data_IF_725889603165
#
_entry.id   IF_725889603165
#
_cell.length_a   1.000
_cell.length_b   1.000
_cell.length_c   1.000
_cell.angle_alpha   90.00
_cell.angle_beta   90.00
_cell.angle_gamma   90.00
#
_symmetry.space_group_name_H-M   'P 1'
#
loop_
_entity.id
_entity.type
_entity.pdbx_description
1 polymer ?
2 non-polymer ?
3 non-polymer ?
4 water ?
#
# COMPACT_ATOMS: atom_id res chain seq x y z
N UNK A 1 -15.28 -7.22 -9.59
CA UNK A 1 -14.26 -6.77 -8.62
C UNK A 1 -13.43 -7.95 -8.10
N UNK A 2 -12.14 -7.72 -7.84
CA UNK A 2 -11.27 -8.74 -7.24
C UNK A 2 -11.59 -8.91 -5.76
N UNK A 3 -11.42 -10.13 -5.27
CA UNK A 3 -11.77 -10.45 -3.90
C UNK A 3 -10.69 -9.91 -2.96
N UNK A 4 -11.10 -9.18 -1.95
CA UNK A 4 -10.22 -8.62 -0.92
C UNK A 4 -10.40 -9.41 0.36
N UNK A 5 -9.34 -9.77 1.11
CA UNK A 5 -7.92 -9.48 0.83
C UNK A 5 -7.41 -10.18 -0.42
N UNK A 6 -6.61 -9.46 -1.18
CA UNK A 6 -6.07 -9.93 -2.45
C UNK A 6 -4.56 -10.04 -2.34
N UNK A 7 -4.02 -11.13 -2.87
CA UNK A 7 -2.58 -11.32 -2.97
C UNK A 7 -2.14 -11.17 -4.42
N UNK A 8 -1.24 -10.23 -4.65
CA UNK A 8 -0.61 -10.03 -5.96
C UNK A 8 0.81 -10.56 -5.89
N UNK A 9 1.11 -11.74 -6.44
CA UNK A 9 2.51 -12.17 -6.47
C UNK A 9 3.32 -11.18 -7.27
N UNK A 10 4.58 -10.99 -6.85
CA UNK A 10 5.53 -10.13 -7.53
C UNK A 10 6.69 -11.02 -7.94
N UNK A 11 6.62 -11.64 -9.12
CA UNK A 11 7.56 -12.73 -9.44
C UNK A 11 9.00 -12.24 -9.49
N UNK A 12 9.87 -12.92 -8.74
CA UNK A 12 11.25 -12.50 -8.68
C UNK A 12 11.50 -11.34 -7.77
N UNK A 13 10.49 -10.87 -7.05
CA UNK A 13 10.62 -9.77 -6.14
C UNK A 13 10.52 -8.42 -6.81
N UNK A 14 10.70 -7.39 -6.02
CA UNK A 14 10.67 -6.05 -6.60
C UNK A 14 12.06 -5.62 -7.00
N UNK A 15 12.08 -4.62 -7.87
CA UNK A 15 13.30 -4.11 -8.45
C UNK A 15 13.03 -2.65 -8.76
N UNK A 16 14.04 -1.79 -8.75
CA UNK A 16 13.81 -0.42 -9.20
C UNK A 16 13.27 -0.43 -10.62
N UNK A 17 12.33 0.48 -10.84
CA UNK A 17 11.61 0.74 -12.09
C UNK A 17 10.36 -0.11 -12.20
N UNK A 18 10.07 -0.96 -11.22
CA UNK A 18 8.81 -1.65 -11.17
C UNK A 18 7.73 -0.71 -10.63
N UNK A 19 6.64 -0.61 -11.36
CA UNK A 19 5.52 0.25 -11.01
C UNK A 19 4.30 -0.61 -10.76
N UNK A 20 3.77 -0.54 -9.54
CA UNK A 20 2.55 -1.23 -9.17
C UNK A 20 1.40 -0.23 -9.26
N UNK A 21 0.31 -0.61 -9.92
CA UNK A 21 -0.88 0.23 -10.02
C UNK A 21 -2.08 -0.51 -9.46
N UNK A 22 -2.78 0.14 -8.53
CA UNK A 22 -3.97 -0.40 -7.89
C UNK A 22 -5.12 0.55 -8.16
N UNK A 23 -6.19 0.03 -8.72
CA UNK A 23 -7.41 0.81 -8.91
C UNK A 23 -8.48 0.21 -8.03
N UNK A 24 -9.23 1.07 -7.35
CA UNK A 24 -10.38 0.59 -6.59
C UNK A 24 -11.24 1.76 -6.21
N UNK A 25 -12.26 1.46 -5.42
CA UNK A 25 -13.19 2.47 -4.91
C UNK A 25 -13.30 2.27 -3.42
N UNK A 26 -13.16 3.34 -2.65
CA UNK A 26 -13.30 3.23 -1.22
C UNK A 26 -14.76 2.95 -0.86
N UNK A 27 -14.97 2.06 0.09
CA UNK A 27 -16.31 1.75 0.55
C UNK A 27 -16.90 2.96 1.28
N UNK A 28 -18.24 3.01 1.38
CA UNK A 28 -18.87 4.27 1.82
C UNK A 28 -18.58 4.68 3.25
N UNK A 29 -18.40 3.73 4.15
CA UNK A 29 -18.13 4.11 5.54
C UNK A 29 -16.76 3.57 5.91
N UNK A 30 -15.74 3.86 5.10
CA UNK A 30 -14.50 3.14 5.28
C UNK A 30 -13.80 3.52 6.58
N UNK A 31 -13.07 2.56 7.12
CA UNK A 31 -12.24 2.81 8.27
C UNK A 31 -10.76 2.65 7.98
N UNK A 32 -10.37 1.68 7.14
CA UNK A 32 -8.95 1.38 6.98
C UNK A 32 -8.73 0.73 5.63
N UNK A 33 -7.49 0.91 5.09
CA UNK A 33 -7.00 0.24 3.90
C UNK A 33 -5.56 -0.17 4.23
N UNK A 34 -5.09 -1.29 3.67
CA UNK A 34 -3.68 -1.60 3.80
C UNK A 34 -3.10 -2.25 2.55
N UNK A 35 -1.90 -1.79 2.20
CA UNK A 35 -1.03 -2.49 1.26
C UNK A 35 0.12 -3.06 2.07
N UNK A 36 0.45 -4.31 1.82
CA UNK A 36 1.53 -4.98 2.54
C UNK A 36 2.47 -5.62 1.53
N UNK A 37 3.64 -5.01 1.31
CA UNK A 37 4.68 -5.65 0.50
C UNK A 37 5.44 -6.58 1.42
N UNK A 38 5.38 -7.88 1.16
CA UNK A 38 5.82 -8.88 2.10
C UNK A 38 7.06 -9.62 1.62
N UNK A 39 7.93 -9.91 2.57
CA UNK A 39 9.11 -10.76 2.43
C UNK A 39 8.86 -11.94 3.37
N UNK A 40 8.29 -13.01 2.86
CA UNK A 40 7.82 -14.08 3.73
C UNK A 40 6.80 -13.54 4.72
N UNK A 41 7.01 -13.86 5.99
CA UNK A 41 6.16 -13.35 7.05
C UNK A 41 6.43 -11.89 7.39
N UNK A 42 7.55 -11.33 6.95
CA UNK A 42 7.85 -9.94 7.23
C UNK A 42 7.09 -9.01 6.29
N UNK A 43 6.81 -7.82 6.77
CA UNK A 43 6.19 -6.80 5.93
C UNK A 43 7.25 -5.74 5.68
N UNK A 44 7.80 -5.72 4.46
CA UNK A 44 8.79 -4.72 4.11
C UNK A 44 8.20 -3.32 4.12
N UNK A 45 7.00 -3.16 3.59
CA UNK A 45 6.36 -1.84 3.50
C UNK A 45 4.87 -2.06 3.67
N UNK A 46 4.36 -1.52 4.78
CA UNK A 46 2.94 -1.45 5.13
C UNK A 46 2.51 -0.02 4.91
N UNK A 47 1.51 0.16 4.07
CA UNK A 47 0.94 1.47 3.72
C UNK A 47 -0.52 1.43 4.15
N UNK A 48 -0.89 2.24 5.14
CA UNK A 48 -2.13 2.03 5.89
C UNK A 48 -2.90 3.32 6.12
N UNK A 49 -3.73 3.71 5.15
CA UNK A 49 -4.72 4.76 5.38
C UNK A 49 -5.71 4.40 6.49
N UNK A 50 -5.84 5.31 7.45
CA UNK A 50 -6.78 5.21 8.57
C UNK A 50 -7.71 6.41 8.46
N UNK A 51 -9.00 6.13 8.32
CA UNK A 51 -9.99 7.19 8.13
C UNK A 51 -10.47 7.82 9.42
N UNK A 52 -10.22 7.20 10.56
CA UNK A 52 -10.69 7.71 11.83
C UNK A 52 -9.81 7.20 12.93
N UNK A 53 -8.65 7.81 13.08
CA UNK A 53 -7.77 7.54 14.23
C UNK A 53 -7.90 8.75 15.13
N UNK A 54 -8.68 8.62 16.20
CA UNK A 54 -8.95 9.76 17.09
C UNK A 54 -9.45 10.95 16.30
N UNK A 55 -10.36 10.69 15.36
CA UNK A 55 -11.06 11.69 14.57
C UNK A 55 -10.16 12.42 13.58
N UNK A 56 -9.03 11.79 13.25
CA UNK A 56 -8.11 12.29 12.23
C UNK A 56 -7.94 11.22 11.16
N UNK A 57 -7.68 11.69 9.94
CA UNK A 57 -7.35 10.83 8.81
C UNK A 57 -5.84 10.88 8.62
N UNK A 58 -5.21 9.71 8.61
CA UNK A 58 -3.75 9.66 8.55
C UNK A 58 -3.35 8.44 7.77
N UNK A 59 -2.20 8.51 7.10
CA UNK A 59 -1.59 7.33 6.50
C UNK A 59 -0.43 6.91 7.38
N UNK A 60 -0.45 5.67 7.85
CA UNK A 60 0.62 5.13 8.65
C UNK A 60 1.42 4.17 7.78
N UNK A 61 2.75 4.31 7.79
CA UNK A 61 3.62 3.37 7.11
C UNK A 61 4.60 2.77 8.10
N UNK A 62 4.93 1.50 7.90
CA UNK A 62 5.84 0.81 8.80
C UNK A 62 6.33 -0.46 8.16
N UNK A 63 7.18 -1.15 8.91
CA UNK A 63 7.77 -2.44 8.56
C UNK A 63 7.58 -3.38 9.73
N UNK A 64 7.30 -4.65 9.42
CA UNK A 64 7.11 -5.69 10.44
C UNK A 64 8.21 -6.72 10.24
N UNK A 65 9.02 -6.94 11.28
CA UNK A 65 10.14 -7.87 11.25
C UNK A 65 9.98 -8.85 12.40
N UNK A 66 10.00 -10.14 12.11
CA UNK A 66 9.84 -11.14 13.18
C UNK A 66 8.63 -10.84 14.07
N UNK A 67 7.54 -10.42 13.42
CA UNK A 67 6.26 -10.15 14.09
C UNK A 67 6.25 -8.85 14.89
N UNK A 68 7.27 -8.00 14.78
CA UNK A 68 7.35 -6.74 15.51
C UNK A 68 7.25 -5.57 14.54
N UNK A 69 6.30 -4.67 14.78
CA UNK A 69 6.25 -3.41 14.06
C UNK A 69 7.38 -2.50 14.52
N UNK A 70 7.92 -1.73 13.59
CA UNK A 70 8.95 -0.78 13.87
C UNK A 70 8.44 0.61 14.12
N UNK A 71 9.25 1.60 13.76
CA UNK A 71 8.89 3.00 13.93
C UNK A 71 7.91 3.40 12.84
N UNK A 72 6.79 3.99 13.24
CA UNK A 72 5.81 4.44 12.28
C UNK A 72 6.28 5.71 11.59
N UNK A 73 5.98 5.83 10.30
CA UNK A 73 6.11 7.06 9.56
C UNK A 73 4.71 7.52 9.19
N UNK A 74 4.36 8.75 9.55
CA UNK A 74 3.00 9.23 9.39
C UNK A 74 2.91 10.39 8.42
N UNK A 75 1.86 10.38 7.59
CA UNK A 75 1.58 11.40 6.58
C UNK A 75 0.15 11.86 6.77
N UNK A 76 -0.04 13.15 6.96
CA UNK A 76 -1.36 13.76 7.13
C UNK A 76 -2.03 14.12 5.81
N UNK A 77 -1.27 14.25 4.72
CA UNK A 77 -1.95 14.35 3.42
C UNK A 77 -2.71 13.05 3.22
N UNK A 78 -4.00 13.16 2.93
CA UNK A 78 -4.90 12.03 2.96
C UNK A 78 -5.79 12.10 1.73
N UNK A 79 -5.40 11.44 0.65
CA UNK A 79 -6.08 11.65 -0.64
C UNK A 79 -7.23 10.70 -0.89
N UNK A 80 -7.53 9.80 0.03
CA UNK A 80 -8.62 8.86 -0.12
C UNK A 80 -9.90 9.47 0.41
N UNK A 81 -11.00 9.04 -0.19
CA UNK A 81 -12.31 9.59 0.15
C UNK A 81 -13.35 8.48 0.17
N UNK A 82 -14.10 8.37 1.25
CA UNK A 82 -15.14 7.34 1.32
C UNK A 82 -16.04 7.42 0.09
N UNK A 83 -16.32 6.27 -0.50
CA UNK A 83 -17.22 6.16 -1.60
C UNK A 83 -16.62 6.48 -2.96
N UNK A 84 -15.35 6.88 -3.03
CA UNK A 84 -14.82 7.43 -4.28
C UNK A 84 -13.70 6.57 -4.88
N UNK A 85 -13.62 6.56 -6.20
CA UNK A 85 -12.57 5.81 -6.89
C UNK A 85 -11.21 6.45 -6.72
N UNK A 86 -10.20 5.59 -6.64
CA UNK A 86 -8.83 6.02 -6.46
C UNK A 86 -7.89 5.19 -7.32
N UNK A 87 -6.70 5.75 -7.52
CA UNK A 87 -5.60 5.03 -8.13
C UNK A 87 -4.40 5.19 -7.20
N UNK A 88 -3.78 4.07 -6.84
CA UNK A 88 -2.50 4.10 -6.12
C UNK A 88 -1.43 3.62 -7.08
N UNK A 89 -0.36 4.38 -7.23
CA UNK A 89 0.83 3.95 -7.96
C UNK A 89 1.98 3.87 -6.98
N UNK A 90 2.63 2.71 -6.92
CA UNK A 90 3.82 2.53 -6.11
C UNK A 90 4.97 2.26 -7.06
N UNK A 91 5.92 3.19 -7.13
CA UNK A 91 7.09 3.03 -7.99
C UNK A 91 8.24 2.63 -7.09
N UNK A 92 8.88 1.52 -7.40
CA UNK A 92 10.06 1.12 -6.66
C UNK A 92 11.23 1.93 -7.21
N UNK A 93 11.84 2.72 -6.36
CA UNK A 93 13.08 3.40 -6.69
C UNK A 93 14.23 2.77 -5.92
N UNK A 94 15.47 3.09 -6.27
CA UNK A 94 16.58 2.37 -5.62
C UNK A 94 16.58 2.44 -4.13
N UNK A 95 16.18 3.57 -3.54
CA UNK A 95 16.29 3.76 -2.11
C UNK A 95 14.96 3.91 -1.39
N UNK A 96 13.84 3.91 -2.11
CA UNK A 96 12.54 4.02 -1.49
C UNK A 96 11.45 3.52 -2.39
N UNK A 97 10.32 3.20 -1.76
CA UNK A 97 9.07 3.14 -2.50
C UNK A 97 8.52 4.57 -2.63
N UNK A 98 8.06 4.92 -3.82
CA UNK A 98 7.49 6.25 -4.06
C UNK A 98 6.03 6.07 -4.41
N UNK A 99 5.13 6.70 -3.65
CA UNK A 99 3.71 6.47 -3.78
C UNK A 99 3.03 7.74 -4.27
N UNK A 100 2.20 7.60 -5.30
CA UNK A 100 1.32 8.64 -5.79
C UNK A 100 -0.11 8.13 -5.72
N UNK A 101 -1.04 9.01 -5.38
CA UNK A 101 -2.46 8.68 -5.38
C UNK A 101 -3.17 9.67 -6.28
N UNK A 102 -3.99 9.15 -7.18
CA UNK A 102 -4.74 10.01 -8.09
C UNK A 102 -3.81 10.99 -8.81
N UNK A 103 -2.66 10.47 -9.22
CA UNK A 103 -1.65 11.18 -9.99
C UNK A 103 -0.87 12.24 -9.23
N UNK A 104 -1.06 12.36 -7.93
CA UNK A 104 -0.32 13.31 -7.13
C UNK A 104 0.61 12.57 -6.18
N UNK A 105 1.87 12.96 -6.21
CA UNK A 105 2.84 12.40 -5.28
C UNK A 105 2.31 12.50 -3.86
N UNK A 106 2.45 11.43 -3.12
CA UNK A 106 2.00 11.37 -1.73
C UNK A 106 3.16 11.24 -0.76
N UNK A 107 3.99 10.22 -0.90
CA UNK A 107 5.03 9.97 0.09
C UNK A 107 6.09 9.07 -0.51
N UNK A 108 7.22 9.00 0.18
CA UNK A 108 8.27 8.05 -0.08
C UNK A 108 8.56 7.30 1.21
N UNK A 109 8.96 6.05 1.08
CA UNK A 109 9.28 5.20 2.22
C UNK A 109 10.63 4.54 1.96
N UNK A 110 11.63 4.94 2.73
CA UNK A 110 12.98 4.44 2.56
C UNK A 110 13.04 2.94 2.83
N UNK A 111 13.80 2.22 2.02
CA UNK A 111 13.87 0.76 2.17
C UNK A 111 14.55 0.38 3.48
N UNK A 112 13.80 -0.27 4.35
CA UNK A 112 14.34 -0.88 5.56
C UNK A 112 14.71 -2.34 5.30
N UNK A 113 13.87 -3.05 4.56
CA UNK A 113 14.15 -4.38 4.07
C UNK A 113 14.86 -4.19 2.74
N UNK A 114 16.13 -4.60 2.71
CA UNK A 114 17.01 -4.24 1.62
C UNK A 114 17.18 -5.34 0.60
N UNK A 115 16.68 -6.54 0.90
CA UNK A 115 16.69 -7.65 -0.04
C UNK A 115 15.44 -7.53 -0.91
N UNK A 116 15.50 -6.59 -1.86
CA UNK A 116 14.33 -6.24 -2.65
C UNK A 116 13.81 -7.44 -3.42
N UNK A 117 14.72 -8.26 -3.91
CA UNK A 117 14.38 -9.46 -4.64
C UNK A 117 13.58 -10.45 -3.83
N UNK A 118 13.59 -10.34 -2.52
CA UNK A 118 12.85 -11.26 -1.67
C UNK A 118 11.49 -10.74 -1.27
N UNK A 119 11.14 -9.52 -1.69
CA UNK A 119 9.83 -8.92 -1.42
C UNK A 119 8.94 -9.35 -2.58
N UNK A 120 8.31 -10.52 -2.43
CA UNK A 120 7.76 -11.10 -3.66
C UNK A 120 6.26 -11.32 -3.61
N UNK A 121 5.56 -10.60 -2.73
CA UNK A 121 4.12 -10.52 -2.84
C UNK A 121 3.63 -9.21 -2.24
N UNK A 122 2.45 -8.81 -2.71
CA UNK A 122 1.76 -7.62 -2.22
C UNK A 122 0.36 -8.05 -1.81
N UNK A 123 0.04 -7.82 -0.53
CA UNK A 123 -1.31 -7.98 -0.05
C UNK A 123 -2.06 -6.67 -0.07
N UNK A 124 -3.33 -6.74 -0.45
CA UNK A 124 -4.21 -5.58 -0.51
C UNK A 124 -5.45 -5.92 0.33
N UNK A 125 -5.69 -5.13 1.37
CA UNK A 125 -6.77 -5.44 2.29
C UNK A 125 -7.50 -4.16 2.70
N UNK A 126 -8.66 -4.38 3.30
CA UNK A 126 -9.44 -3.29 3.90
C UNK A 126 -10.63 -2.88 3.09
N UNK A 127 -11.03 -1.62 3.32
CA UNK A 127 -12.39 -1.18 3.06
C UNK A 127 -12.50 -0.57 1.66
N UNK A 128 -12.23 -1.42 0.67
CA UNK A 128 -12.28 -1.05 -0.73
C UNK A 128 -13.00 -2.11 -1.53
N UNK A 129 -13.52 -1.66 -2.67
CA UNK A 129 -13.83 -2.51 -3.80
C UNK A 129 -12.59 -2.45 -4.70
N UNK A 130 -11.96 -3.58 -4.94
CA UNK A 130 -10.72 -3.62 -5.69
C UNK A 130 -11.03 -3.93 -7.14
N UNK A 131 -10.65 -3.00 -8.01
CA UNK A 131 -10.92 -3.13 -9.44
C UNK A 131 -9.79 -3.87 -10.15
N UNK A 132 -8.55 -3.48 -9.89
CA UNK A 132 -7.42 -4.12 -10.55
C UNK A 132 -6.16 -3.86 -9.75
N UNK A 133 -5.20 -4.75 -9.93
CA UNK A 133 -3.88 -4.64 -9.31
C UNK A 133 -2.89 -5.29 -10.27
N UNK A 134 -1.92 -4.52 -10.71
CA UNK A 134 -0.98 -5.03 -11.70
C UNK A 134 0.34 -4.29 -11.58
N UNK A 135 1.32 -4.74 -12.37
CA UNK A 135 2.64 -4.13 -12.36
C UNK A 135 3.18 -4.06 -13.78
N UNK A 136 4.12 -3.15 -13.97
CA UNK A 136 4.84 -3.02 -15.21
C UNK A 136 6.18 -2.39 -14.91
N UNK A 137 7.07 -2.38 -15.90
CA UNK A 137 8.35 -1.70 -15.78
C UNK A 137 8.28 -0.36 -16.49
N UNK A 138 8.82 0.66 -15.88
CA UNK A 138 8.92 1.95 -16.54
C UNK A 138 10.38 2.18 -16.93
X LIG B 1 -2.13 -3.30 11.58
X LIG B 1 -2.05 -4.63 11.46
X LIG B 1 0.86 -0.82 16.33
X LIG B 1 0.30 -0.05 17.35
X LIG B 1 1.05 0.96 17.91
X LIG B 1 2.34 1.20 17.50
X LIG B 1 2.87 0.42 16.50
X LIG B 1 -1.92 -1.80 13.50
X LIG B 1 -3.60 -3.92 10.13
X LIG B 1 -5.24 -5.17 8.77
X LIG B 1 -6.57 -4.09 7.11
X LIG B 1 -0.33 -1.61 11.74
X LIG B 1 1.61 -0.09 11.91
X LIG B 1 -1.18 -2.59 12.48
X LIG B 1 -3.06 -2.80 10.79
X LIG B 1 -4.68 -3.95 9.09
X LIG B 1 -6.20 -5.22 7.77
X LIG B 1 -5.97 -2.91 7.42
X LIG B 1 -5.02 -2.81 8.40
X LIG B 1 0.71 -1.04 12.58
X LIG B 1 -0.97 -1.05 14.41
X LIG B 1 2.15 -0.58 15.91
X LIG B 1 -6.79 -6.39 7.44
X LIG B 1 -7.51 -4.14 6.15
X LIG B 1 -6.32 -1.80 6.73
X LIG B 1 -2.95 -5.00 10.57
X LIG B 1 2.57 0.47 12.77
X LIG B 1 -0.06 -0.24 13.58
X LIG B 1 -2.74 -2.64 14.33
X LIG B 1 -1.05 -0.73 10.97
X LIG B 1 -0.09 -2.11 15.56
X LIG B 1 4.50 0.72 15.95
X LIG B 1 -0.56 -0.22 17.64
X LIG B 1 0.68 1.49 18.59
X LIG B 1 2.83 1.88 17.88
X LIG B 1 -2.52 -1.20 13.02
X LIG B 1 -4.97 -5.94 9.21
X LIG B 1 0.14 -2.10 11.05
X LIG B 1 1.09 0.62 11.53
X LIG B 1 2.08 -0.57 11.20
X LIG B 1 -0.65 -3.30 12.86
X LIG B 1 -3.31 -1.91 10.69
X LIG B 1 -4.61 -2.00 8.60
X LIG B 1 1.29 -1.74 12.91
X LIG B 1 -1.49 -0.47 14.99
X LIG B 1 2.52 -1.10 15.23
X LIG B 1 2.18 0.93 13.36
X LIG B 1 -3.42 -2.18 14.58
X LIG B 1 -0.51 -0.17 10.63
X LIG C 1 -5.42 0.12 10.96
#
# INVERSE_FOLDING_TARGET
PLIVPYNLPLPGGVVPRMLITILGTVKPNANRIALDFQRGNDVAFHFNPRFNENNRRVIVCNTKLDNNWGREERQSVFPFESGKPFKIQVLVEPDHFKVAVNDAHLLQYNHRVKKLNEISKLGISGDIDLTSASYTMI
KOZ N1 N3 C4 C5 C6 C7 C8 C10 C13 C15 C17 C20 C1 C11 C12 C14 C16 C18 C19 C2 C3 C9 F1 F2 F3 N2 O1 O2 O3 O4 S1 CL1 H51 H61 H71 H101 H151 H201 H11 H12 H111 H121 H191 H21 H31 H91 H13 H32 H41
CL CL
#
